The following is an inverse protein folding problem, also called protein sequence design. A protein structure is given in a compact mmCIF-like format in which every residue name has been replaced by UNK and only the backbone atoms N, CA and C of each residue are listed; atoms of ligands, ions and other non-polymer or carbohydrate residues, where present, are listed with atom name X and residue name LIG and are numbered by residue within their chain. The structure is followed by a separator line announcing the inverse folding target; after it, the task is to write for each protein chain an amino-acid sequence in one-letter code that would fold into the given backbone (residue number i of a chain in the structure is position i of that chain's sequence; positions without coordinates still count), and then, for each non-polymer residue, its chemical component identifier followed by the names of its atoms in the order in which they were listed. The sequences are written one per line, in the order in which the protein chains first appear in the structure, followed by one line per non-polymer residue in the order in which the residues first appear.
data_IF_249715076744
#
_entry.id   IF_249715076744
#
_cell.length_a   1.000
_cell.length_b   1.000
_cell.length_c   1.000
_cell.angle_alpha   90.00
_cell.angle_beta   90.00
_cell.angle_gamma   90.00
#
_symmetry.space_group_name_H-M   'P 1'
#
loop_
_entity.id
_entity.type
_entity.pdbx_description
1 polymer ?
#
# COMPACT_ATOMS: atom_id res chain seq x y z
N UNK A 1 -2.01 -21.89 -11.11
CA UNK A 1 -1.20 -21.63 -9.78
C UNK A 1 -2.23 -21.42 -8.81
N UNK A 2 -2.30 -22.20 -7.86
CA UNK A 2 -3.19 -21.93 -6.68
C UNK A 2 -2.18 -20.78 -5.87
N UNK A 3 -2.56 -19.68 -5.64
CA UNK A 3 -1.59 -18.38 -4.64
C UNK A 3 -1.78 -18.68 -3.19
N UNK A 4 -0.73 -19.88 -2.78
CA UNK A 4 -1.07 -20.53 -1.47
C UNK A 4 -1.31 -19.04 -0.39
N UNK A 5 -2.54 -19.13 0.77
CA UNK A 5 -2.71 -18.02 1.49
C UNK A 5 -2.00 -18.08 2.38
N UNK A 6 -0.94 -16.61 3.01
CA UNK A 6 0.61 -16.69 3.51
C UNK A 6 -0.28 -16.96 4.98
N UNK A 7 0.58 -17.99 5.41
CA UNK A 7 0.49 -18.49 7.14
C UNK A 7 -0.14 -17.20 7.96
N UNK A 8 -0.86 -16.91 8.82
CA UNK A 8 -0.93 -16.05 10.06
C UNK A 8 0.07 -15.62 10.81
N UNK A 9 1.01 -16.39 10.53
CA UNK A 9 2.46 -16.17 10.96
C UNK A 9 3.63 -15.03 10.30
N UNK A 10 3.35 -15.27 8.60
CA UNK A 10 3.92 -14.89 7.62
C UNK A 10 3.04 -13.25 7.96
N UNK A 11 2.02 -12.71 8.10
CA UNK A 11 1.30 -11.44 8.27
C UNK A 11 1.23 -10.82 9.01
N UNK A 12 2.00 -11.28 10.60
CA UNK A 12 2.15 -10.61 11.40
C UNK A 12 3.72 -9.99 11.49
N UNK A 13 4.41 -10.80 11.18
CA UNK A 13 6.39 -10.82 10.83
C UNK A 13 6.12 -9.98 9.10
N UNK A 14 5.11 -9.85 8.60
CA UNK A 14 4.86 -8.59 7.20
C UNK A 14 4.31 -7.42 8.25
N UNK A 15 3.87 -7.13 8.94
CA UNK A 15 3.20 -5.95 9.78
C UNK A 15 3.99 -5.55 10.47
N UNK A 16 4.91 -6.57 11.54
CA UNK A 16 6.10 -5.63 12.01
C UNK A 16 7.14 -5.58 11.26
N UNK A 17 7.77 -6.05 10.30
CA UNK A 17 8.61 -5.26 9.41
C UNK A 17 7.65 -3.90 8.40
N UNK A 18 6.73 -3.80 8.22
CA UNK A 18 6.10 -2.32 7.68
C UNK A 18 5.55 -1.42 8.61
N UNK A 19 5.68 -1.95 10.00
CA UNK A 19 5.40 -1.31 11.10
C UNK A 19 6.92 -0.15 11.35
N UNK A 20 8.01 -1.20 11.19
CA UNK A 20 9.55 -0.91 11.58
C UNK A 20 9.65 0.47 10.51
N UNK A 21 9.07 -0.27 9.15
CA UNK A 21 9.68 0.25 8.05
C UNK A 21 9.00 2.17 7.67
N UNK A 22 7.76 2.10 8.62
CA UNK A 22 6.96 3.12 8.55
C UNK A 22 7.34 3.91 9.84
N UNK A 23 8.20 3.27 11.18
CA UNK A 23 9.23 3.73 11.71
C UNK A 23 10.37 4.73 11.25
N UNK A 24 10.98 4.19 10.75
CA UNK A 24 12.06 4.28 9.45
C UNK A 24 12.01 5.84 8.49
N UNK A 25 10.88 6.59 8.85
CA UNK A 25 11.31 7.60 7.82
C UNK A 25 9.99 7.01 6.71
N UNK A 26 9.84 5.98 6.39
CA UNK A 26 8.91 6.06 5.26
C UNK A 26 8.03 7.57 4.78
N UNK A 27 9.08 8.25 4.09
CA UNK A 27 8.82 9.94 3.65
C UNK A 27 7.67 9.23 2.14
N UNK A 28 7.03 8.23 2.58
CA UNK A 28 5.59 7.71 1.35
C UNK A 28 4.77 8.50 1.46
N UNK A 29 4.27 9.14 0.81
CA UNK A 29 2.73 9.91 1.02
C UNK A 29 1.98 8.68 1.32
N UNK A 30 1.30 9.28 2.43
CA UNK A 30 -0.03 8.17 2.78
C UNK A 30 -1.13 7.83 1.41
N UNK A 31 -0.94 9.04 0.83
CA UNK A 31 -1.79 8.67 -0.51
C UNK A 31 -1.28 7.89 -1.64
N UNK A 32 -0.02 8.09 -1.80
CA UNK A 32 0.85 6.99 -2.91
C UNK A 32 0.48 5.66 -1.80
N UNK A 33 0.83 5.18 -0.73
CA UNK A 33 0.71 4.05 -0.06
C UNK A 33 -1.05 3.21 -0.13
N UNK A 34 -1.86 4.01 -0.34
CA UNK A 34 -3.61 4.36 -0.45
C UNK A 34 -3.68 3.46 -2.18
N UNK A 35 -3.05 4.80 -3.35
CA UNK A 35 -3.38 3.90 -4.29
C UNK A 35 -2.58 2.94 -5.05
N UNK A 36 -1.95 2.56 -4.15
CA UNK A 36 -0.94 1.45 -4.54
C UNK A 36 -1.73 -0.23 -3.89
N UNK A 37 -2.64 0.13 -2.88
CA UNK A 37 -3.14 -0.79 -1.69
C UNK A 37 -4.43 -0.75 -3.24
N UNK A 38 -5.66 0.04 -3.71
CA UNK A 38 -6.10 -0.38 -4.09
C UNK A 38 -6.40 -0.61 -5.91
N UNK A 39 -5.02 -0.62 -5.98
CA UNK A 39 -4.84 -1.17 -7.56
C UNK A 39 -4.61 -2.79 -7.23
N UNK A 40 -3.82 -2.86 -6.23
CA UNK A 40 -3.52 -4.30 -5.69
C UNK A 40 -5.36 -4.78 -5.35
N UNK A 41 -6.36 -4.43 -4.89
CA UNK A 41 -7.64 -5.10 -4.47
C UNK A 41 -8.13 -4.86 -5.89
N UNK A 42 -7.37 -4.58 -7.36
CA UNK A 42 -8.23 -4.28 -8.55
C UNK A 42 -9.53 -3.22 -8.27
N UNK A 43 -9.00 -2.32 -7.55
CA UNK A 43 -10.11 -0.67 -7.42
C UNK A 43 -9.71 0.23 -7.89
N UNK A 44 -9.48 -0.38 -9.31
CA UNK A 44 -8.56 1.19 -10.20
C UNK A 44 -9.35 2.49 -10.58
N UNK A 45 -10.40 2.74 -9.97
CA UNK A 45 -11.69 4.07 -10.84
C UNK A 45 -10.99 5.05 -9.00
N UNK A 46 -11.02 4.19 -7.90
CA UNK A 46 -10.50 4.46 -7.11
C UNK A 46 -8.68 5.25 -6.63
N UNK A 47 -8.01 3.99 -7.34
CA UNK A 47 -6.64 4.17 -6.91
C UNK A 47 -6.72 5.65 -8.49
N UNK A 48 -6.89 5.96 -9.20
CA UNK A 48 -7.49 6.97 -10.13
C UNK A 48 -7.18 7.94 -9.78
N UNK A 49 -8.68 8.14 -8.55
CA UNK A 49 -8.79 9.69 -8.12
C UNK A 49 -7.89 9.99 -6.95
N UNK A 50 -7.37 9.28 -6.30
CA UNK A 50 -6.08 8.94 -5.25
C UNK A 50 -5.08 9.84 -6.05
N UNK A 51 -4.56 9.23 -6.95
CA UNK A 51 -3.55 9.34 -7.65
C UNK A 51 -3.21 10.90 -8.27
N UNK A 52 -4.65 11.41 -8.77
CA UNK A 52 -5.34 13.17 -8.73
C UNK A 52 -4.85 13.99 -7.71
N UNK A 53 -4.97 13.63 -6.53
CA UNK A 53 -4.92 14.51 -5.34
C UNK A 53 -2.89 14.65 -5.59
N UNK A 54 -2.83 13.75 -5.66
CA UNK A 54 -1.14 13.71 -5.61
C UNK A 54 -0.21 14.37 -6.55
N UNK A 55 -1.13 14.87 -7.29
CA UNK A 55 -0.34 15.61 -8.99
C UNK A 55 0.05 17.25 -8.09
N UNK A 56 1.07 17.13 -8.66
CA UNK A 56 1.58 18.43 -8.47
C UNK A 56 0.91 19.85 -8.89
N UNK A 57 0.96 20.77 -8.04
CA UNK A 57 -0.12 21.82 -8.76
C UNK A 57 1.21 22.33 -9.78
N UNK A 58 0.72 22.79 -10.71
CA UNK A 58 1.42 23.59 -12.04
C UNK A 58 1.17 24.60 -12.42
#
# INVERSE_FOLDING_TARGET
MAKRRPSPEFRDQLRQQLDRCWQNDCDIDPLILRARQLRRLGRFRLARCVDQEVLPIV
#
